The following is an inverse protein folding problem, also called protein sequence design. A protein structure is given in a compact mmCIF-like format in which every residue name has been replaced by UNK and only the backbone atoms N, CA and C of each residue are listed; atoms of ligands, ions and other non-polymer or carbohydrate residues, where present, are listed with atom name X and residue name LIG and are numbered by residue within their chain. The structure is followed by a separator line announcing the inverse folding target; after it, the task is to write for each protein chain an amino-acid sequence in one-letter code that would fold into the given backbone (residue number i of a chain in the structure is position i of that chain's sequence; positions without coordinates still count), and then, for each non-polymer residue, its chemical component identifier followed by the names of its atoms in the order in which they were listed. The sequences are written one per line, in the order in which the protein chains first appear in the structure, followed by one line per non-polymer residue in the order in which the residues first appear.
data_IF_816445153305
#
_entry.id   IF_816445153305
#
_cell.length_a   1.000
_cell.length_b   1.000
_cell.length_c   1.000
_cell.angle_alpha   90.00
_cell.angle_beta   90.00
_cell.angle_gamma   90.00
#
_symmetry.space_group_name_H-M   'P 1'
#
loop_
_entity.id
_entity.type
_entity.pdbx_description
1 polymer ?
#
# COMPACT_ATOMS: atom_id res chain seq x y z
N UNK A 1 -2.62 -21.55 -4.17
CA UNK A 1 -0.93 -21.23 -4.04
C UNK A 1 0.13 -21.14 -2.96
N UNK A 2 -0.57 -20.71 -1.73
CA UNK A 2 -0.15 -20.05 -0.84
C UNK A 2 -0.92 -21.08 0.74
N UNK A 3 -1.42 -22.06 0.20
CA UNK A 3 -2.26 -22.84 0.99
C UNK A 3 -1.61 -23.14 2.22
N UNK A 4 -0.43 -23.03 2.48
CA UNK A 4 0.24 -23.42 3.56
C UNK A 4 1.19 -22.36 4.18
N UNK A 5 0.67 -21.06 3.95
CA UNK A 5 1.10 -20.20 4.31
C UNK A 5 0.15 -19.48 5.39
N UNK A 6 0.42 -19.00 6.61
CA UNK A 6 -0.48 -18.63 7.27
C UNK A 6 0.29 -17.10 8.15
N UNK A 7 -0.68 -16.28 8.14
CA UNK A 7 -0.27 -14.56 8.02
C UNK A 7 -0.64 -14.23 8.99
N UNK A 8 -0.38 -13.78 10.47
CA UNK A 8 -0.78 -13.08 10.84
C UNK A 8 -1.06 -11.58 11.26
N UNK A 9 -1.77 -10.87 11.11
CA UNK A 9 -1.69 -9.32 10.91
C UNK A 9 -2.65 -8.30 11.85
N UNK A 10 -1.24 -7.06 12.20
CA UNK A 10 -1.95 -5.96 13.47
C UNK A 10 -1.79 -4.91 12.20
N UNK A 11 -3.40 -4.57 11.28
CA UNK A 11 -3.59 -4.00 10.40
C UNK A 11 -4.89 -3.04 10.82
N UNK A 12 -4.53 -1.92 10.05
CA UNK A 12 -5.58 -1.14 10.13
C UNK A 12 -5.83 -0.09 8.52
N UNK A 13 -6.96 0.55 8.32
CA UNK A 13 -7.07 1.20 6.88
C UNK A 13 -7.12 0.41 6.05
N UNK A 14 -5.79 0.48 5.03
CA UNK A 14 -6.00 0.33 3.48
C UNK A 14 -4.67 -0.31 3.32
N UNK A 15 -3.52 0.43 3.25
CA UNK A 15 -2.20 -0.12 2.69
C UNK A 15 -2.08 -2.09 2.97
N UNK A 16 -1.70 -1.88 4.50
CA UNK A 16 -1.55 -3.19 4.77
C UNK A 16 -2.75 -4.67 5.01
N UNK A 17 -4.10 -3.92 5.15
CA UNK A 17 -5.14 -4.73 4.92
C UNK A 17 -5.06 -5.24 3.21
N UNK A 18 -4.79 -4.37 2.26
CA UNK A 18 -4.79 -4.76 0.92
C UNK A 18 -3.23 -5.70 0.75
N UNK A 19 -1.93 -5.88 1.14
CA UNK A 19 -1.70 -6.52 1.51
C UNK A 19 -1.75 -8.09 1.86
N UNK A 20 -2.59 -8.03 2.82
CA UNK A 20 -3.16 -9.40 3.72
C UNK A 20 -4.44 -10.02 2.74
N UNK A 21 -5.14 -8.80 2.36
CA UNK A 21 -6.23 -9.55 1.53
C UNK A 21 -5.69 -9.85 0.20
N UNK A 22 -4.44 -9.61 -0.39
CA UNK A 22 -3.78 -9.79 -1.68
C UNK A 22 -3.65 -11.63 -1.22
N UNK A 23 -2.84 -11.95 -0.46
CA UNK A 23 -2.28 -13.02 0.50
C UNK A 23 -3.91 -13.96 0.76
N UNK A 24 -4.79 -13.37 1.32
CA UNK A 24 -5.80 -14.23 1.46
C UNK A 24 -6.77 -14.99 0.15
N UNK A 25 -6.37 -14.06 -0.78
CA UNK A 25 -7.13 -14.34 -2.05
C UNK A 25 -6.15 -15.11 -2.81
N UNK A 26 -4.82 -15.47 -2.37
CA UNK A 26 -3.51 -16.37 -3.14
C UNK A 26 -3.50 -17.65 -2.01
N UNK A 27 -4.93 -17.92 -1.60
CA UNK A 27 -4.58 -18.94 -0.60
C UNK A 27 -4.26 -18.85 0.75
N UNK A 28 -3.59 -18.04 1.05
CA UNK A 28 -2.78 -18.12 2.45
C UNK A 28 -4.02 -17.95 4.00
N UNK A 29 -3.76 -18.70 5.12
CA UNK A 29 -4.84 -18.30 6.07
C UNK A 29 -3.73 -17.41 6.62
N UNK A 30 -5.19 -16.12 6.39
CA UNK A 30 -4.94 -14.63 6.84
C UNK A 30 -6.00 -14.48 8.50
N UNK A 31 -5.17 -14.13 9.14
CA UNK A 31 -5.89 -13.61 11.18
C UNK A 31 -5.62 -12.28 11.08
N UNK A 32 -6.68 -11.96 11.13
CA UNK A 32 -6.38 -10.48 11.47
C UNK A 32 -6.57 -10.28 13.03
N UNK A 33 -6.12 -9.72 13.89
CA UNK A 33 -5.36 -9.37 15.27
C UNK A 33 -6.69 -7.74 15.09
N UNK A 34 -8.05 -7.83 15.71
CA UNK A 34 -8.49 -6.02 15.67
C UNK A 34 -8.62 -6.46 17.48
N UNK A 35 -8.47 -4.67 17.93
CA UNK A 35 -8.86 -3.99 19.16
C UNK A 35 -10.18 -4.08 19.37
N UNK A 36 -10.35 -4.56 20.69
CA UNK A 36 -12.29 -4.27 21.11
C UNK A 36 -13.29 -3.16 19.90
N UNK A 37 -12.36 -2.15 19.53
CA UNK A 37 -13.07 -1.50 19.10
C UNK A 37 -13.34 -1.61 17.26
N UNK A 38 -12.52 -2.49 16.78
CA UNK A 38 -12.50 -2.79 15.63
C UNK A 38 -11.42 -2.14 15.27
N UNK A 39 -11.11 -2.46 13.58
CA UNK A 39 -10.60 -1.34 12.37
C UNK A 39 -11.71 -0.30 12.06
N UNK A 40 -11.09 1.18 12.71
CA UNK A 40 -11.45 2.46 12.16
C UNK A 40 -12.05 2.64 10.98
N UNK A 41 -11.67 1.51 9.44
CA UNK A 41 -12.18 1.45 8.74
C UNK A 41 -13.85 1.29 8.41
N UNK A 42 -14.08 0.30 9.43
CA UNK A 42 -15.39 0.02 9.70
C UNK A 42 -16.19 0.89 9.68
N UNK A 43 -15.78 1.96 10.20
CA UNK A 43 -16.78 3.07 10.60
C UNK A 43 -16.40 4.28 9.07
N UNK A 44 -15.98 3.99 8.44
CA UNK A 44 -16.09 5.03 6.84
C UNK A 44 -16.93 5.67 6.16
N UNK A 45 -17.87 4.12 6.18
CA UNK A 45 -19.28 4.44 5.17
C UNK A 45 -20.15 3.37 6.22
N UNK A 46 -21.14 3.16 5.42
CA UNK A 46 -22.50 1.85 5.62
C UNK A 46 -22.84 1.68 4.23
N UNK A 47 -22.45 2.02 2.98
CA UNK A 47 -22.51 1.76 1.43
C UNK A 47 -22.60 0.28 1.50
N UNK A 48 -22.16 -0.86 1.80
CA UNK A 48 -22.34 -2.22 1.38
C UNK A 48 -23.70 -2.88 2.74
N UNK A 49 -24.37 -2.49 2.29
CA UNK A 49 -25.56 -3.17 3.44
C UNK A 49 -25.35 -3.02 4.97
N UNK A 50 -24.85 -1.58 5.23
CA UNK A 50 -24.63 -1.24 6.49
C UNK A 50 -22.99 -1.39 6.78
N UNK A 51 -22.13 -2.12 6.11
CA UNK A 51 -20.58 -2.29 6.47
C UNK A 51 -20.18 -1.34 5.32
N UNK A 52 -18.97 -1.00 6.01
CA UNK A 52 -18.16 0.04 5.20
C UNK A 52 -17.33 -0.65 3.98
N UNK A 53 -17.27 0.10 2.60
CA UNK A 53 -16.79 -0.64 1.64
C UNK A 53 -15.98 -0.69 1.46
N UNK A 54 -14.33 -0.04 2.22
CA UNK A 54 -13.36 -0.54 2.75
C UNK A 54 -13.14 -1.05 3.18
N UNK A 55 -13.88 -1.28 4.41
CA UNK A 55 -13.66 -2.80 5.09
C UNK A 55 -14.03 -3.85 4.18
N UNK A 56 -15.17 -3.80 3.92
CA UNK A 56 -16.04 -5.25 3.24
C UNK A 56 -14.43 -5.59 1.82
N UNK A 57 -14.22 -4.83 1.10
CA UNK A 57 -13.31 -4.64 -0.05
C UNK A 57 -11.78 -4.97 0.73
N UNK A 58 -11.33 -4.39 1.61
CA UNK A 58 -9.97 -4.70 2.35
C UNK A 58 -9.90 -6.33 3.19
N UNK A 59 -10.94 -7.00 3.79
CA UNK A 59 -10.66 -7.96 4.33
C UNK A 59 -11.52 -9.26 3.82
N UNK A 60 -11.92 -9.14 2.72
CA UNK A 60 -12.52 -10.38 2.32
C UNK A 60 -11.59 -11.46 2.33
N UNK A 61 -11.82 -12.70 2.78
CA UNK A 61 -11.20 -13.71 2.97
C UNK A 61 -10.56 -14.43 4.29
N UNK A 62 -10.61 -13.14 4.99
CA UNK A 62 -9.82 -13.04 6.22
C UNK A 62 -10.37 -13.13 7.58
N UNK A 63 -9.78 -13.91 8.27
CA UNK A 63 -10.18 -14.80 9.82
C UNK A 63 -10.30 -13.37 10.68
N UNK A 64 -11.48 -12.67 11.17
CA UNK A 64 -10.81 -11.57 12.26
C UNK A 64 -11.15 -12.38 13.48
N UNK A 65 -10.16 -11.57 14.41
CA UNK A 65 -10.17 -12.16 16.01
C UNK A 65 -10.06 -10.89 16.32
N UNK A 66 -10.88 -10.50 17.83
CA UNK A 66 -10.76 -9.57 18.66
C UNK A 66 -9.79 -10.03 19.88
N UNK A 67 -8.68 -9.07 20.11
CA UNK A 67 -8.28 -9.02 21.07
C UNK A 67 -7.42 -7.78 22.17
N UNK A 68 -7.80 -7.71 23.35
CA UNK A 68 -7.42 -6.62 23.93
C UNK A 68 -6.14 -7.43 24.12
N UNK A 69 -5.12 -6.29 23.74
CA UNK A 69 -3.54 -6.38 23.97
C UNK A 69 -3.43 -5.54 25.03
N UNK A 70 -4.22 -4.76 26.01
CA UNK A 70 -4.20 -4.11 26.57
C UNK A 70 -3.25 -5.21 28.23
N UNK A 71 -4.47 -6.27 28.01
CA UNK A 71 -4.76 -7.19 28.91
C UNK A 71 -3.13 -8.39 28.52
N UNK A 72 -2.75 -9.59 29.89
CA UNK A 72 -1.83 -10.23 29.55
C UNK A 72 -2.37 -11.48 29.14
N UNK A 73 -3.55 -11.77 28.94
CA UNK A 73 -4.18 -13.08 28.31
C UNK A 73 -4.49 -12.53 26.46
N UNK A 74 -4.91 -11.31 26.16
CA UNK A 74 -5.16 -10.64 25.13
C UNK A 74 -3.58 -11.00 23.92
N UNK A 75 -2.21 -10.35 25.21
CA UNK A 75 -0.77 -10.47 24.51
C UNK A 75 -0.29 -11.85 24.29
N UNK A 76 -0.37 -12.40 25.25
CA UNK A 76 -0.24 -13.86 25.23
C UNK A 76 -0.62 -14.38 23.86
N UNK A 77 -2.02 -14.80 23.93
CA UNK A 77 -1.95 -15.25 22.46
C UNK A 77 -1.80 -14.54 21.59
N UNK A 78 -1.69 -12.62 21.58
CA UNK A 78 -1.22 -12.53 20.11
C UNK A 78 0.36 -13.42 19.87
N UNK A 79 0.98 -13.40 21.13
CA UNK A 79 2.78 -13.84 21.19
C UNK A 79 2.48 -15.36 20.30
N UNK A 80 1.57 -16.55 20.92
CA UNK A 80 1.37 -17.89 20.43
C UNK A 80 0.55 -18.00 18.83
N UNK A 81 0.09 -16.94 18.70
CA UNK A 81 -0.34 -16.74 16.75
C UNK A 81 1.01 -16.43 16.11
N UNK A 82 1.80 -15.59 16.43
CA UNK A 82 2.95 -14.94 15.45
C UNK A 82 4.06 -15.96 15.66
N UNK A 83 4.50 -16.96 17.04
CA UNK A 83 4.67 -17.92 17.16
C UNK A 83 4.92 -19.19 16.09
N UNK A 84 3.64 -19.22 15.33
CA UNK A 84 2.37 -20.47 14.59
C UNK A 84 2.56 -19.82 13.24
N UNK A 85 2.63 -18.75 12.99
CA UNK A 85 2.77 -17.62 11.71
C UNK A 85 4.04 -17.92 11.35
N UNK A 86 4.00 -17.99 9.63
CA UNK A 86 4.93 -18.13 8.46
C UNK A 86 4.98 -15.93 8.43
N UNK A 87 4.37 -15.66 8.11
CA UNK A 87 4.36 -13.99 8.11
C UNK A 87 3.54 -13.44 9.17
N UNK A 88 3.86 -12.21 9.60
CA UNK A 88 3.32 -11.14 10.45
C UNK A 88 3.35 -9.90 9.53
N UNK A 89 2.10 -9.45 9.32
CA UNK A 89 2.53 -7.85 8.75
C UNK A 89 1.85 -6.93 9.46
N UNK A 90 2.11 -5.66 9.74
CA UNK A 90 1.76 -4.95 10.41
C UNK A 90 1.64 -3.27 9.64
N UNK A 91 1.01 -2.48 10.27
CA UNK A 91 0.96 -0.96 10.20
C UNK A 91 0.64 0.24 11.12
N UNK A 92 1.22 -0.74 13.14
CA UNK A 92 1.36 0.06 13.61
C UNK A 92 2.21 1.32 13.94
N UNK A 93 1.63 2.19 14.67
CA UNK A 93 2.87 3.23 14.86
C UNK A 93 4.16 2.65 15.05
N UNK A 94 5.29 3.25 14.75
CA UNK A 94 6.90 2.87 14.95
C UNK A 94 7.28 2.51 16.63
N UNK A 95 7.53 1.52 16.64
CA UNK A 95 7.80 1.25 18.32
C UNK A 95 6.62 0.38 18.82
N UNK A 96 5.38 0.24 18.62
CA UNK A 96 4.67 0.00 19.11
C UNK A 96 4.48 -1.51 19.15
N UNK A 97 5.08 -2.74 18.94
CA UNK A 97 5.15 -4.13 18.93
C UNK A 97 6.06 -4.01 19.87
N UNK A 98 7.43 -3.07 20.12
CA UNK A 98 8.21 -3.06 21.13
C UNK A 98 7.64 -2.85 21.91
N UNK A 99 6.62 -2.07 22.31
CA UNK A 99 6.00 -1.77 23.56
C UNK A 99 5.06 -2.64 23.91
N UNK A 100 4.92 -3.51 23.35
CA UNK A 100 3.89 -4.56 23.55
C UNK A 100 5.18 -6.24 24.02
N UNK A 101 6.05 -5.94 23.97
CA UNK A 101 7.24 -6.83 24.63
C UNK A 101 7.42 -7.91 22.97
N UNK A 102 7.61 -7.39 21.72
CA UNK A 102 7.08 -8.60 20.65
C UNK A 102 8.47 -7.58 19.83
N UNK A 103 9.75 -7.82 20.05
CA UNK A 103 11.14 -7.54 19.39
C UNK A 103 11.05 -8.34 17.91
N UNK A 104 10.77 -7.74 16.60
CA UNK A 104 10.79 -8.59 15.96
C UNK A 104 12.66 -8.68 15.45
N UNK A 105 13.46 -8.38 15.57
CA UNK A 105 15.31 -8.93 15.68
C UNK A 105 15.26 -10.20 16.74
N UNK A 106 14.85 -10.16 17.33
CA UNK A 106 14.17 -11.66 18.37
C UNK A 106 13.75 -12.64 17.88
N UNK A 107 12.82 -12.15 17.42
CA UNK A 107 11.93 -13.10 16.48
C UNK A 107 12.49 -13.75 15.32
N UNK A 108 13.06 -13.17 14.78
CA UNK A 108 13.79 -13.33 13.73
C UNK A 108 15.42 -13.88 13.43
N UNK A 109 15.96 -13.97 14.97
CA UNK A 109 17.15 -14.72 15.94
C UNK A 109 16.55 -16.40 15.92
N UNK A 110 15.70 -16.20 16.40
CA UNK A 110 14.99 -17.89 16.76
C UNK A 110 14.25 -18.24 15.96
N UNK A 111 14.09 -17.31 14.63
CA UNK A 111 12.99 -18.12 13.79
C UNK A 111 13.76 -17.76 12.17
N UNK A 112 14.66 -18.23 11.99
CA UNK A 112 15.33 -17.54 11.04
C UNK A 112 14.76 -17.47 9.77
N UNK A 113 13.47 -18.37 9.49
CA UNK A 113 12.83 -18.62 8.46
C UNK A 113 11.42 -17.47 8.17
N UNK A 114 11.29 -16.77 9.25
CA UNK A 114 10.34 -15.70 9.03
C UNK A 114 10.26 -14.94 8.86
N UNK A 115 9.32 -14.40 8.22
CA UNK A 115 8.50 -13.16 7.73
C UNK A 115 7.81 -11.89 8.49
N UNK A 116 8.38 -10.99 8.58
CA UNK A 116 7.97 -9.59 8.70
C UNK A 116 7.78 -8.63 7.99
N UNK A 117 6.46 -8.41 7.61
CA UNK A 117 6.29 -6.73 7.10
C UNK A 117 6.11 -5.50 8.17
N UNK A 118 6.35 -4.35 8.05
CA UNK A 118 6.11 -3.14 8.86
C UNK A 118 5.78 -2.03 7.16
N UNK A 119 4.40 -1.76 7.12
CA UNK A 119 4.15 -0.71 6.16
C UNK A 119 3.93 0.37 7.23
N UNK A 120 4.77 1.76 6.94
CA UNK A 120 4.74 3.15 7.34
C UNK A 120 4.38 3.83 6.40
N UNK A 121 4.59 5.35 7.28
CA UNK A 121 4.22 6.30 6.56
C UNK A 121 5.84 6.46 5.84
N UNK A 122 6.55 6.91 6.54
CA UNK A 122 7.98 6.93 6.17
C UNK A 122 8.84 6.15 6.39
N UNK A 123 10.26 5.91 5.76
CA UNK A 123 11.25 5.03 6.31
C UNK A 123 11.51 5.12 7.60
N UNK A 124 11.80 3.85 8.59
CA UNK A 124 12.24 3.89 9.75
C UNK A 124 13.29 4.57 10.06
N UNK A 125 14.34 4.81 9.21
CA UNK A 125 15.53 5.52 9.36
C UNK A 125 15.86 6.36 9.15
N UNK A 126 14.33 7.26 8.08
CA UNK A 126 14.39 8.43 7.55
C UNK A 126 14.10 9.63 8.30
N UNK A 127 14.36 10.53 8.09
CA UNK A 127 14.04 12.14 9.06
C UNK A 127 12.26 12.37 9.53
N UNK A 128 11.76 11.70 8.28
CA UNK A 128 9.83 11.61 8.56
C UNK A 128 9.59 10.36 9.63
N UNK A 129 10.08 9.67 9.83
CA UNK A 129 9.50 8.17 10.90
C UNK A 129 8.70 8.76 11.83
N UNK A 130 8.40 10.08 12.46
CA UNK A 130 7.16 10.00 13.40
C UNK A 130 6.06 10.74 12.90
N UNK A 131 6.40 11.25 11.26
CA UNK A 131 5.25 12.14 11.25
C UNK A 131 4.50 11.19 10.40
N UNK A 132 2.71 11.87 10.71
CA UNK A 132 1.60 11.17 10.60
C UNK A 132 1.46 11.14 9.00
N UNK A 133 1.54 9.64 8.64
CA UNK A 133 1.18 9.57 6.83
C UNK A 133 -0.52 8.98 7.06
N UNK A 134 -0.83 9.66 5.86
CA UNK A 134 -2.07 9.50 4.92
C UNK A 134 -2.27 9.29 3.82
N UNK A 135 -3.24 8.52 2.92
CA UNK A 135 -2.84 8.78 1.36
C UNK A 135 -2.67 9.83 0.98
N UNK A 136 -3.53 10.88 1.43
CA UNK A 136 -3.70 12.49 0.81
C UNK A 136 -2.84 13.14 1.34
N UNK A 137 -2.29 13.14 2.38
CA UNK A 137 -0.99 13.82 3.27
C UNK A 137 0.79 13.21 2.08
N UNK A 138 0.71 12.29 1.83
CA UNK A 138 1.51 11.16 1.03
C UNK A 138 1.52 11.89 -0.86
N UNK A 139 0.26 12.26 -0.96
CA UNK A 139 0.16 12.66 -2.59
C UNK A 139 0.66 13.81 -2.43
N UNK A 140 0.28 14.95 -1.25
CA UNK A 140 0.80 16.56 -1.04
C UNK A 140 2.42 16.48 -0.78
N UNK A 141 2.84 15.73 0.20
CA UNK A 141 4.40 15.96 0.70
C UNK A 141 5.06 15.41 -0.75
N UNK A 142 4.71 14.21 -1.60
CA UNK A 142 5.59 13.77 -2.45
C UNK A 142 5.63 14.84 -3.92
N UNK A 143 4.49 15.55 -3.50
CA UNK A 143 4.37 16.03 -5.06
C UNK A 143 3.05 15.92 -6.04
N UNK A 144 2.53 14.73 -5.89
CA UNK A 144 1.87 13.54 -7.02
C UNK A 144 0.43 14.69 -6.73
N UNK A 145 0.41 15.22 -5.66
CA UNK A 145 -1.07 16.18 -5.98
C UNK A 145 -0.52 17.92 -6.65
N UNK A 146 0.42 17.65 -6.88
CA UNK A 146 0.82 18.67 -7.24
C UNK A 146 0.33 18.82 -8.84
N UNK A 147 1.20 18.08 -9.41
CA UNK A 147 1.29 17.34 -10.68
C UNK A 147 -0.03 16.80 -11.31
N UNK A 148 -1.12 16.48 -10.62
CA UNK A 148 -2.22 16.06 -11.30
C UNK A 148 -3.18 17.24 -10.70
N UNK A 149 -4.33 17.07 -11.78
CA UNK A 149 -5.33 17.89 -11.79
C UNK A 149 -5.14 18.78 -12.80
N UNK A 150 -5.67 20.17 -13.10
CA UNK A 150 -5.74 21.00 -14.18
C UNK A 150 -5.32 21.77 -13.70
N UNK A 151 -4.23 22.48 -15.01
CA UNK A 151 -3.70 23.82 -15.29
C UNK A 151 -3.79 24.43 -14.26
N UNK A 152 -5.01 24.92 -13.74
CA UNK A 152 -5.44 25.76 -12.75
C UNK A 152 -4.92 25.65 -11.21
N UNK A 153 -5.85 24.33 -10.89
CA UNK A 153 -5.52 23.86 -9.49
C UNK A 153 -5.28 21.72 -9.49
N UNK A 154 -4.50 22.06 -8.34
CA UNK A 154 -3.86 21.14 -7.81
C UNK A 154 -4.78 20.12 -7.28
N UNK A 155 -4.85 18.81 -8.10
CA UNK A 155 -5.93 17.07 -7.63
C UNK A 155 -5.05 15.85 -6.93
N UNK A 156 -5.97 15.61 -6.16
CA UNK A 156 -5.67 14.42 -5.84
C UNK A 156 -5.71 13.05 -6.79
N UNK A 157 -5.55 11.90 -6.64
CA UNK A 157 -5.82 11.50 -7.49
C UNK A 157 -7.24 10.54 -6.66
N UNK A 158 -8.19 10.07 -7.61
CA UNK A 158 -9.79 9.99 -7.45
C UNK A 158 -9.60 8.69 -6.21
N UNK A 159 -8.37 7.88 -6.48
CA UNK A 159 -8.63 7.11 -4.93
C UNK A 159 -7.17 6.88 -4.18
N UNK A 160 -7.56 6.35 -3.69
CA UNK A 160 -6.18 6.19 -1.90
C UNK A 160 -4.57 5.48 -3.05
N UNK A 161 -4.14 6.01 -3.61
CA UNK A 161 -3.55 5.17 -5.17
C UNK A 161 -1.95 4.97 -4.33
N UNK A 162 -1.60 5.98 -3.04
CA UNK A 162 -0.05 5.76 -2.44
C UNK A 162 -0.77 4.67 -1.34
N UNK A 163 -2.10 4.42 -0.69
CA UNK A 163 -2.03 3.23 0.19
C UNK A 163 -1.88 2.04 -0.50
N UNK A 164 -2.98 2.10 -1.73
CA UNK A 164 -3.07 0.91 -2.72
C UNK A 164 -1.72 0.67 -2.99
N UNK A 165 -0.70 1.33 -3.87
CA UNK A 165 0.64 1.14 -4.37
C UNK A 165 1.17 0.34 -3.19
N UNK A 166 1.56 0.81 -1.93
CA UNK A 166 1.78 0.29 -0.74
C UNK A 166 1.82 -0.90 -0.67
N UNK A 167 0.49 -1.54 -0.37
CA UNK A 167 -0.42 -2.64 -0.02
C UNK A 167 0.54 -3.41 -0.91
N UNK A 168 -0.01 -3.19 -2.19
CA UNK A 168 0.65 -3.95 -4.05
C UNK A 168 2.34 -4.56 -3.35
N UNK A 169 2.91 -3.05 -3.08
CA UNK A 169 4.53 -3.54 -2.93
C UNK A 169 4.83 -4.46 -1.59
N UNK A 170 4.25 -4.06 -0.64
CA UNK A 170 4.21 -4.75 0.32
C UNK A 170 4.05 -6.27 0.09
N UNK A 171 2.55 -7.22 -0.67
CA UNK A 171 1.87 -7.88 -0.86
C UNK A 171 3.29 -9.18 -2.01
N UNK A 172 3.86 -7.87 -2.90
CA UNK A 172 5.43 -7.93 -3.86
C UNK A 172 6.76 -8.90 -2.99
N UNK A 173 6.54 -7.92 -2.00
CA UNK A 173 7.95 -7.93 -0.90
C UNK A 173 7.63 -9.63 -0.67
N UNK A 174 6.57 -9.90 -0.16
CA UNK A 174 6.20 -11.29 0.80
C UNK A 174 6.43 -12.45 -0.22
N UNK A 175 5.61 -12.25 -1.68
CA UNK A 175 6.06 -13.27 -2.16
C UNK A 175 7.30 -13.42 -2.88
N UNK A 176 8.22 -12.43 -3.21
CA UNK A 176 9.73 -12.57 -3.37
C UNK A 176 10.44 -13.11 -1.90
N UNK A 177 10.01 -12.86 -0.59
CA UNK A 177 10.59 -13.36 0.81
C UNK A 177 10.21 -14.95 0.81
N UNK A 178 9.02 -15.28 0.21
CA UNK A 178 9.06 -16.51 0.14
C UNK A 178 9.21 -17.52 -0.90
N UNK A 179 9.53 -16.85 -1.53
CA UNK A 179 10.75 -16.98 -2.84
C UNK A 179 11.73 -17.51 -2.22
N UNK A 180 12.77 -16.79 -1.55
CA UNK A 180 13.43 -16.84 -0.95
C UNK A 180 14.02 -18.03 0.09
N UNK A 181 12.51 -17.85 0.75
CA UNK A 181 12.60 -19.22 2.10
C UNK A 181 12.70 -20.18 1.29
N UNK A 182 11.94 -20.35 0.58
CA UNK A 182 11.53 -21.66 -0.04
C UNK A 182 12.92 -22.56 -1.13
N UNK A 183 14.16 -21.63 -1.57
CA UNK A 183 14.92 -21.49 -1.71
C UNK A 183 16.85 -21.66 -0.51
N UNK A 184 16.93 -20.84 0.36
CA UNK A 184 17.31 -20.87 1.33
C UNK A 184 17.37 -21.06 2.93
N UNK A 185 15.81 -21.24 3.14
CA UNK A 185 15.32 -21.60 4.30
C UNK A 185 14.77 -19.90 4.78
N UNK A 186 15.56 -19.26 4.72
CA UNK A 186 15.78 -18.44 5.34
C UNK A 186 14.71 -17.04 4.68
N UNK A 187 13.94 -16.44 5.85
CA UNK A 187 12.69 -15.47 5.97
C UNK A 187 13.78 -13.72 5.67
N UNK A 188 12.77 -13.03 5.60
CA UNK A 188 13.27 -11.57 5.63
C UNK A 188 12.17 -10.58 6.73
N UNK A 189 12.95 -9.40 6.89
CA UNK A 189 12.55 -8.48 8.04
C UNK A 189 12.47 -7.19 6.72
N UNK A 190 10.97 -6.93 6.33
CA UNK A 190 10.66 -6.66 5.20
C UNK A 190 9.95 -4.92 5.80
N UNK A 191 10.58 -3.45 5.20
CA UNK A 191 9.79 -2.32 5.36
C UNK A 191 9.11 -2.07 4.62
N UNK A 192 7.82 -1.19 4.05
CA UNK A 192 7.56 -0.77 2.90
C UNK A 192 7.09 1.01 3.96
N UNK A 193 7.21 1.79 2.70
CA UNK A 193 6.86 3.05 3.20
C UNK A 193 5.68 3.91 2.07
N UNK A 194 4.96 4.12 2.71
CA UNK A 194 4.02 5.47 1.67
C UNK A 194 4.49 5.98 0.98
N UNK A 195 5.67 6.68 1.19
CA UNK A 195 6.86 8.20 0.43
C UNK A 195 7.61 7.23 -0.17
N UNK A 196 8.02 6.30 0.30
CA UNK A 196 8.91 5.85 -0.81
C UNK A 196 8.35 4.76 -2.05
N UNK A 197 7.11 4.33 -1.75
CA UNK A 197 5.93 3.97 -2.91
C UNK A 197 5.79 5.20 -3.87
N UNK A 198 5.15 6.59 -3.00
CA UNK A 198 4.75 7.88 -3.47
C UNK A 198 6.21 8.18 -4.65
N UNK A 199 7.13 7.95 -4.23
CA UNK A 199 8.65 8.51 -4.80
C UNK A 199 8.67 7.22 -6.20
N UNK A 200 8.49 6.09 -6.12
CA UNK A 200 8.45 5.23 -7.32
C UNK A 200 7.40 5.55 -8.57
N UNK A 201 6.19 5.94 -8.06
CA UNK A 201 5.51 6.75 -8.57
C UNK A 201 5.31 7.53 -9.52
N UNK A 202 6.69 8.68 -9.13
CA UNK A 202 6.86 9.83 -9.60
C UNK A 202 8.85 10.14 -10.41
N UNK A 203 8.66 8.81 -10.19
CA UNK A 203 9.92 8.07 -10.98
C UNK A 203 10.06 9.31 -12.05
N UNK A 204 9.70 8.79 -13.78
CA UNK A 204 9.37 9.70 -14.57
C UNK A 204 9.58 11.59 -14.36
N UNK A 205 8.60 11.70 -13.07
CA UNK A 205 8.77 13.53 -13.27
C UNK A 205 9.90 13.69 -12.39
N UNK A 206 10.10 12.74 -11.35
CA UNK A 206 11.55 13.02 -10.78
C UNK A 206 12.71 13.32 -11.76
N UNK A 207 13.02 12.12 -12.26
CA UNK A 207 13.78 12.11 -13.65
C UNK A 207 14.15 13.13 -14.77
N UNK A 208 12.70 13.75 -14.93
CA UNK A 208 12.63 14.82 -16.50
C UNK A 208 13.14 16.29 -15.13
N UNK A 209 13.28 16.11 -14.43
CA UNK A 209 12.97 17.46 -13.55
C UNK A 209 14.54 17.74 -13.20
N UNK A 210 15.33 16.51 -12.74
CA UNK A 210 16.49 16.48 -12.19
C UNK A 210 17.61 16.20 -13.52
N UNK A 211 17.23 15.84 -14.13
CA UNK A 211 18.20 15.83 -15.93
C UNK A 211 17.93 16.91 -16.70
N UNK A 212 16.23 17.31 -16.88
CA UNK A 212 15.81 18.40 -17.97
C UNK A 212 15.96 19.49 -17.14
N UNK A 213 15.96 20.01 -16.09
CA UNK A 213 15.63 21.10 -15.85
C UNK A 213 14.60 21.73 -15.08
N UNK A 214 13.67 21.03 -16.21
CA UNK A 214 11.91 21.59 -15.83
C UNK A 214 11.31 20.97 -14.80
N UNK A 215 10.63 22.07 -14.08
CA UNK A 215 9.56 21.73 -13.10
C UNK A 215 8.53 20.62 -13.88
N UNK A 216 7.80 19.59 -13.30
CA UNK A 216 6.83 18.68 -14.06
C UNK A 216 5.50 20.13 -13.59
N UNK A 217 4.69 19.58 -14.98
CA UNK A 217 3.71 20.88 -14.69
C UNK A 217 2.16 20.34 -15.04
N UNK A 218 1.17 20.87 -14.18
CA UNK A 218 -0.15 20.19 -14.27
C UNK A 218 -0.39 20.35 -15.76
N UNK A 219 -1.07 19.04 -16.47
CA UNK A 219 -1.25 19.20 -17.80
C UNK A 219 -2.68 18.69 -18.33
N UNK A 220 -3.19 18.41 -17.52
CA UNK A 220 -4.70 17.35 -16.85
C UNK A 220 -4.44 16.33 -17.33
N UNK A 221 -5.23 16.10 -19.01
CA UNK A 221 -5.34 14.36 -19.69
C UNK A 221 -4.64 14.71 -20.44
N UNK A 222 -3.35 15.64 -20.68
CA UNK A 222 -3.01 15.49 -22.11
C UNK A 222 -1.30 14.93 -21.14
N UNK A 223 -0.18 14.60 -22.30
CA UNK A 223 1.15 13.61 -22.12
C UNK A 223 1.90 14.67 -22.05
N UNK A 224 3.04 15.05 -21.47
CA UNK A 224 3.92 15.80 -21.31
C UNK A 224 4.93 16.03 -22.62
N UNK A 225 5.37 14.70 -23.42
CA UNK A 225 6.14 14.18 -24.25
C UNK A 225 5.52 13.79 -25.79
N UNK A 226 3.99 13.16 -25.49
CA UNK A 226 3.18 12.95 -26.63
C UNK A 226 2.02 13.73 -27.24
N UNK A 227 2.58 13.60 -28.56
CA UNK A 227 0.89 14.67 -29.11
C UNK A 227 0.83 14.12 -30.27
N UNK A 228 -0.99 13.74 -30.92
CA UNK A 228 -1.84 14.39 -30.24
C UNK A 228 -2.00 13.54 -29.29
N UNK A 229 -2.26 14.19 -27.99
CA UNK A 229 -2.62 13.39 -26.51
C UNK A 229 -3.72 14.05 -25.52
N UNK A 230 -5.05 13.94 -25.33
CA UNK A 230 -5.83 14.36 -24.36
C UNK A 230 -7.28 13.97 -24.96
N UNK A 231 -7.72 15.23 -24.42
CA UNK A 231 -9.35 15.68 -24.65
C UNK A 231 -9.44 16.43 -25.98
N UNK A 232 -10.10 16.23 -26.39
CA UNK A 232 -10.54 17.11 -27.75
C UNK A 232 -11.87 17.06 -27.72
N UNK A 233 -12.54 17.81 -28.81
CA UNK A 233 -13.94 18.02 -28.55
C UNK A 233 -14.45 18.36 -30.71
N UNK A 234 -15.41 17.21 -30.65
CA UNK A 234 -15.65 16.77 -31.87
C UNK A 234 -16.80 18.04 -32.33
N UNK A 235 -17.17 18.10 -33.58
CA UNK A 235 -18.19 19.04 -34.28
C UNK A 235 -19.29 18.95 -33.62
N UNK A 236 -19.25 17.72 -33.38
CA UNK A 236 -21.46 17.84 -32.32
C UNK A 236 -20.79 18.26 -30.43
N UNK A 237 -20.01 18.85 -30.19
CA UNK A 237 -19.42 19.17 -28.87
C UNK A 237 -19.37 18.18 -28.12
N UNK A 238 -18.91 16.79 -28.44
CA UNK A 238 -19.09 15.53 -27.50
C UNK A 238 -17.44 15.37 -26.89
N UNK A 239 -16.96 15.46 -26.53
CA UNK A 239 -15.79 14.98 -25.57
C UNK A 239 -15.33 13.75 -25.85
N UNK A 240 -13.83 13.14 -26.24
CA UNK A 240 -13.54 12.25 -26.39
C UNK A 240 -11.92 12.46 -26.16
N UNK A 241 -11.52 11.03 -25.86
CA UNK A 241 -9.87 10.88 -25.89
C UNK A 241 -9.74 10.40 -26.39
N UNK A 242 -8.01 11.02 -27.23
CA UNK A 242 -7.36 10.63 -28.43
C UNK A 242 -5.90 10.61 -27.80
N UNK A 243 -5.19 9.51 -28.10
CA UNK A 243 -4.03 9.22 -27.95
C UNK A 243 -3.17 8.58 -28.73
N UNK A 244 -2.04 9.47 -29.61
CA UNK A 244 -1.63 8.50 -30.63
C UNK A 244 0.07 8.44 -30.04
N UNK A 245 0.50 7.21 -30.23
CA UNK A 245 1.89 7.17 -29.76
C UNK A 245 2.95 6.45 -30.59
N UNK A 246 2.48 6.79 -31.81
CA UNK A 246 3.60 6.39 -32.80
C UNK A 246 3.14 6.80 -34.43
N UNK A 247 3.82 6.98 -35.29
CA UNK A 247 4.12 7.10 -36.86
C UNK A 247 2.34 6.42 -37.27
N UNK A 248 2.94 5.32 -37.28
CA UNK A 248 1.52 4.35 -37.61
C UNK A 248 0.32 4.54 -37.30
N UNK A 249 0.15 4.70 -36.39
CA UNK A 249 -1.22 5.44 -35.82
C UNK A 249 -1.24 6.77 -35.94
N UNK A 250 -0.18 7.84 -36.52
CA UNK A 250 -0.54 9.01 -37.02
C UNK A 250 -1.05 8.90 -38.33
N UNK A 251 -0.34 7.99 -39.03
CA UNK A 251 -0.82 7.97 -40.52
C UNK A 251 -2.14 7.72 -40.63
N UNK A 252 -2.88 7.06 -39.48
CA UNK A 252 -4.16 5.51 -39.87
C UNK A 252 -5.24 6.97 -39.13
N UNK A 253 -4.75 8.19 -38.61
CA UNK A 253 -5.64 9.29 -38.30
C UNK A 253 -5.72 10.11 -39.08
N UNK A 254 -4.68 9.96 -40.08
CA UNK A 254 -4.71 11.51 -40.93
C UNK A 254 -5.35 10.75 -42.17
#
# INVERSE_FOLDING_TARGET
MLEQVKVVTLEQAVAAPLCTRRLAHAGAEVIKIERPEGDFARYYDSAVLGESAYFVWLNAGKKSVVLDLRTDQGLSALKQLIQRADVLVQNLKPGALAKLGIDLADVHEQRPSFISVSVSGFSPDGPGRDRKAYDLLMQAESGLADITGSPHAPGRVGVSIVDIATGMFAYEAVLGALIRRGNTGVGAAIAVSLFDTAAELLAVPYLLHRYGGNAPQRIGLAHPGICPYGVFVSADQQRFVLSVQNEREWQQLC
#
